data_IF_442141088261
#
_entry.id   IF_442141088261
#
_cell.length_a   1.000
_cell.length_b   1.000
_cell.length_c   1.000
_cell.angle_alpha   90.00
_cell.angle_beta   90.00
_cell.angle_gamma   90.00
#
_symmetry.space_group_name_H-M   'P 1'
#
loop_
_entity.id
_entity.type
_entity.pdbx_description
1 polymer ?
#
# COMPACT_ATOMS: atom_id res chain seq x y z
N UNK A 1 6.25 -23.17 9.07
CA UNK A 1 5.22 -21.92 9.33
C UNK A 1 5.84 -20.82 8.67
N UNK A 2 5.03 -19.77 8.63
CA UNK A 2 4.38 -18.29 8.23
C UNK A 2 5.04 -17.31 8.81
N UNK A 3 6.35 -16.82 8.47
CA UNK A 3 6.84 -15.54 9.85
C UNK A 3 5.34 -14.27 9.53
N UNK A 4 5.75 -13.98 8.63
CA UNK A 4 4.01 -13.14 8.36
C UNK A 4 3.07 -12.98 7.61
N UNK A 5 1.88 -13.40 7.63
CA UNK A 5 0.37 -13.18 7.22
C UNK A 5 -0.21 -12.72 6.82
N UNK A 6 -0.39 -12.22 5.81
CA UNK A 6 -1.21 -10.59 5.84
C UNK A 6 -2.78 -10.93 4.58
N UNK A 7 -3.72 -10.24 5.11
CA UNK A 7 -4.92 -10.48 4.91
C UNK A 7 -4.53 -9.44 3.59
N UNK A 8 -5.56 -9.73 2.44
CA UNK A 8 -4.93 -9.46 1.51
C UNK A 8 -5.80 -7.77 1.01
N UNK A 9 -7.24 -8.04 1.08
CA UNK A 9 -8.13 -7.06 1.36
C UNK A 9 -9.41 -6.72 2.13
N UNK A 10 -9.91 -5.61 2.78
CA UNK A 10 -10.88 -5.50 3.18
C UNK A 10 -11.91 -6.25 2.77
N UNK A 11 -12.72 -7.29 3.32
CA UNK A 11 -13.66 -7.96 3.07
C UNK A 11 -15.14 -6.76 2.42
N UNK A 12 -15.19 -6.00 4.03
CA UNK A 12 -16.49 -4.83 3.63
C UNK A 12 -16.19 -3.67 2.82
N UNK A 13 -17.13 -3.06 1.77
CA UNK A 13 -17.31 -2.44 0.88
C UNK A 13 -16.20 -0.75 1.65
N UNK A 14 -15.00 -0.53 0.89
CA UNK A 14 -14.13 0.34 1.09
C UNK A 14 -13.70 1.10 -0.08
N UNK A 15 -12.57 2.19 -0.07
CA UNK A 15 -11.78 2.64 -1.21
C UNK A 15 -10.76 2.19 -1.27
N UNK A 16 -10.84 1.31 -2.25
CA UNK A 16 -9.93 1.02 -2.71
C UNK A 16 -9.88 0.70 -4.14
N UNK A 17 -8.48 -0.28 -4.94
CA UNK A 17 -8.57 -0.36 -6.62
C UNK A 17 -8.67 1.15 -7.45
N UNK A 18 -8.59 1.78 -6.61
CA UNK A 18 -8.29 3.73 -7.43
C UNK A 18 -9.35 4.19 -6.66
N UNK A 19 -10.44 4.21 -6.02
CA UNK A 19 -11.79 4.79 -5.56
C UNK A 19 -10.69 5.76 -4.07
N UNK A 20 -11.10 7.15 -4.51
CA UNK A 20 -10.39 7.72 -3.73
C UNK A 20 -11.30 8.22 -2.70
N UNK A 21 -12.37 7.98 -3.00
CA UNK A 21 -13.93 8.07 -1.81
C UNK A 21 -14.69 7.15 -1.47
N UNK A 22 -14.91 6.82 0.39
CA UNK A 22 -15.85 6.53 0.71
C UNK A 22 -17.39 6.44 0.59
N UNK A 23 -17.85 5.08 -0.39
CA UNK A 23 -19.69 5.63 -0.46
C UNK A 23 -20.00 4.86 0.34
N UNK A 24 -20.78 5.37 0.98
CA UNK A 24 -21.65 4.52 2.03
C UNK A 24 -22.58 3.37 1.67
N UNK A 25 -22.67 1.92 1.72
CA UNK A 25 -24.04 1.14 0.97
C UNK A 25 -24.35 0.64 2.10
N UNK A 26 -25.85 0.43 2.53
CA UNK A 26 -26.15 0.32 3.95
C UNK A 26 -26.62 -1.19 4.06
N UNK A 27 -26.60 -1.97 2.61
CA UNK A 27 -26.44 -3.29 2.43
C UNK A 27 -25.03 -4.34 2.00
N UNK A 28 -24.15 -3.43 2.74
CA UNK A 28 -22.74 -3.84 2.75
C UNK A 28 -22.92 -4.13 4.64
N UNK A 29 -23.38 -5.48 4.85
CA UNK A 29 -23.83 -6.34 6.54
C UNK A 29 -23.09 -7.68 6.19
N UNK A 30 -22.41 -8.21 5.22
CA UNK A 30 -22.13 -9.28 4.63
C UNK A 30 -20.64 -9.44 4.74
N UNK A 31 -20.05 -9.40 5.91
CA UNK A 31 -18.62 -9.36 5.98
C UNK A 31 -18.14 -10.31 7.62
N UNK A 32 -17.02 -11.16 7.30
CA UNK A 32 -16.55 -11.07 8.92
C UNK A 32 -16.02 -9.93 9.06
N UNK A 33 -16.42 -10.08 10.73
CA UNK A 33 -16.21 -9.37 11.82
C UNK A 33 -14.89 -9.29 12.29
N UNK A 34 -14.71 -8.22 12.23
CA UNK A 34 -12.90 -7.38 13.11
C UNK A 34 -12.31 -8.86 13.67
N UNK A 35 -13.55 -9.22 14.85
CA UNK A 35 -12.87 -10.11 16.14
C UNK A 35 -12.61 -11.81 15.33
N UNK A 36 -14.14 -12.06 14.71
CA UNK A 36 -13.74 -13.20 14.25
C UNK A 36 -12.68 -13.59 13.15
N UNK A 37 -11.92 -12.79 12.91
CA UNK A 37 -10.87 -12.97 11.60
C UNK A 37 -9.62 -13.11 12.65
N UNK A 38 -9.68 -12.00 13.94
CA UNK A 38 -8.58 -12.11 15.00
C UNK A 38 -8.61 -13.46 15.56
N UNK A 39 -9.36 -13.83 15.77
CA UNK A 39 -9.66 -15.46 16.70
C UNK A 39 -9.26 -16.79 15.49
N UNK A 40 -9.90 -16.10 14.46
CA UNK A 40 -9.02 -17.47 13.51
C UNK A 40 -7.94 -17.52 13.83
N UNK A 41 -7.02 -16.03 13.28
CA UNK A 41 -5.99 -15.80 13.04
C UNK A 41 -4.72 -16.11 14.22
N UNK A 42 -5.12 -16.00 15.44
CA UNK A 42 -4.75 -16.38 16.85
C UNK A 42 -4.95 -18.09 16.94
N UNK A 43 -5.86 -18.91 16.11
CA UNK A 43 -5.67 -20.43 16.49
C UNK A 43 -4.83 -20.51 15.62
N UNK A 44 -4.05 -20.31 14.40
CA UNK A 44 -2.73 -20.51 13.71
C UNK A 44 -1.77 -19.93 13.96
N UNK A 45 -1.67 -18.82 15.06
CA UNK A 45 -0.41 -18.51 15.91
C UNK A 45 -0.28 -19.62 17.06
N UNK A 46 -1.28 -19.59 17.31
CA UNK A 46 -1.75 -20.96 18.85
C UNK A 46 -0.66 -22.19 18.18
N UNK A 47 -0.74 -22.68 17.11
CA UNK A 47 -0.35 -23.72 16.08
C UNK A 47 0.91 -23.74 15.90
N UNK A 48 1.44 -22.60 16.45
CA UNK A 48 2.99 -22.39 15.54
C UNK A 48 2.84 -22.55 13.97
N UNK A 49 1.84 -22.30 13.32
CA UNK A 49 1.60 -21.96 12.02
C UNK A 49 1.97 -20.99 11.34
N UNK A 50 2.26 -19.85 11.78
CA UNK A 50 2.09 -18.39 11.72
C UNK A 50 2.93 -17.95 12.63
N UNK A 51 3.96 -16.83 12.76
CA UNK A 51 4.54 -16.03 14.18
C UNK A 51 3.40 -14.71 14.03
N UNK A 52 3.50 -13.44 12.56
CA UNK A 52 2.76 -12.33 12.62
C UNK A 52 1.84 -12.31 11.77
N UNK A 53 1.41 -11.52 11.96
CA UNK A 53 0.12 -11.20 11.25
C UNK A 53 -0.27 -9.56 10.74
N UNK A 54 -0.58 -9.23 9.35
CA UNK A 54 -0.68 -7.89 8.85
C UNK A 54 -1.83 -7.92 7.89
N UNK A 55 -1.82 -6.98 7.57
CA UNK A 55 -2.96 -6.23 6.55
C UNK A 55 -2.56 -5.76 5.25
N UNK A 56 -3.33 -5.66 4.29
CA UNK A 56 -3.26 -4.83 2.94
C UNK A 56 -4.52 -4.14 2.36
N UNK A 57 -4.29 -3.19 1.50
CA UNK A 57 -5.36 -2.65 1.53
C UNK A 57 -6.30 -1.62 2.25
N UNK A 58 -6.01 -1.71 3.34
CA UNK A 58 -6.63 -1.27 4.53
C UNK A 58 -6.92 0.26 4.94
N UNK A 59 -7.98 0.69 5.48
CA UNK A 59 -7.95 2.19 5.61
C UNK A 59 -7.63 2.59 7.13
N UNK A 60 -7.87 3.81 7.46
CA UNK A 60 -7.36 4.44 9.15
C UNK A 60 -8.90 3.33 10.05
N UNK A 61 -9.66 3.41 9.21
CA UNK A 61 -10.97 2.45 10.06
C UNK A 61 -11.05 1.11 10.68
N UNK A 62 -10.95 0.44 9.67
CA UNK A 62 -10.19 -1.06 9.68
C UNK A 62 -8.53 -0.80 10.61
N UNK A 63 -7.77 -0.35 10.30
CA UNK A 63 -6.66 -0.82 11.36
C UNK A 63 -7.07 -0.02 12.91
N UNK A 64 -7.90 0.91 13.24
CA UNK A 64 -8.18 1.40 14.30
C UNK A 64 -8.55 -0.32 15.37
N UNK A 65 -9.83 -0.50 14.47
CA UNK A 65 -10.72 -1.52 14.94
C UNK A 65 -9.68 -2.83 15.18
N UNK A 66 -8.63 -3.24 14.45
CA UNK A 66 -8.10 -4.37 14.47
C UNK A 66 -7.06 -4.07 15.67
N UNK A 67 -6.40 -3.02 15.93
CA UNK A 67 -5.66 -2.43 17.13
C UNK A 67 -6.48 -2.46 18.25
N UNK A 68 -7.53 -1.73 18.64
CA UNK A 68 -8.46 -1.78 19.62
C UNK A 68 -8.99 -3.35 19.92
N UNK A 69 -9.12 -4.31 19.07
CA UNK A 69 -9.76 -5.54 19.54
C UNK A 69 -8.38 -6.15 20.06
N UNK A 70 -7.09 -5.99 19.55
CA UNK A 70 -6.26 -6.26 19.90
C UNK A 70 -6.03 -6.22 21.16
N UNK A 71 -6.26 -5.02 21.74
CA UNK A 71 -6.07 -4.41 22.95
C UNK A 71 -6.54 -4.96 23.95
N UNK A 72 -8.07 -4.53 24.34
CA UNK A 72 -8.73 -4.75 24.78
C UNK A 72 -9.27 -6.37 24.78
N UNK A 73 -9.44 -7.70 24.21
CA UNK A 73 -9.53 -9.00 23.99
C UNK A 73 -8.50 -9.82 23.82
N UNK A 74 -7.29 -9.23 24.19
CA UNK A 74 -5.86 -10.02 23.83
C UNK A 74 -5.78 -10.91 22.71
N UNK A 75 -6.07 -9.92 21.61
CA UNK A 75 -6.22 -11.09 20.40
C UNK A 75 -4.98 -10.65 19.69
N UNK A 76 -4.60 -11.28 18.74
CA UNK A 76 -3.08 -11.01 17.65
C UNK A 76 -3.26 -9.68 17.54
N UNK A 77 -2.00 -8.84 17.56
CA UNK A 77 -1.97 -7.53 16.57
C UNK A 77 -0.97 -7.44 15.60
N UNK A 78 -2.13 -6.68 14.37
CA UNK A 78 -1.52 -6.10 12.94
C UNK A 78 -0.43 -5.63 13.25
N UNK A 79 1.10 -6.38 12.59
CA UNK A 79 2.34 -5.62 12.42
C UNK A 79 3.05 -4.64 11.39
N UNK A 80 1.97 -4.82 10.58
CA UNK A 80 1.93 -4.32 8.81
C UNK A 80 1.23 -3.68 8.15
N UNK A 81 0.77 -2.81 7.47
CA UNK A 81 0.01 -2.18 6.90
C UNK A 81 0.73 -2.60 5.10
N UNK A 82 -0.12 -3.46 4.41
CA UNK A 82 0.89 -3.03 2.78
C UNK A 82 -0.04 -2.72 2.00
N UNK A 83 0.33 -1.19 1.86
CA UNK A 83 -0.70 -0.10 1.35
C UNK A 83 -0.16 0.58 -0.25
N UNK A 84 -0.34 1.02 -1.66
CA UNK A 84 -0.18 1.81 -2.05
C UNK A 84 0.74 3.12 -1.98
N UNK A 85 2.28 3.52 -2.24
CA UNK A 85 2.41 4.72 -1.91
C UNK A 85 3.65 4.99 -2.65
N UNK A 86 3.71 5.93 -3.18
CA UNK A 86 4.33 6.47 -4.54
C UNK A 86 4.59 8.17 -4.28
N UNK A 87 5.77 8.64 -4.98
CA UNK A 87 5.52 10.10 -5.50
C UNK A 87 4.20 11.09 -6.08
N UNK A 88 3.05 10.10 -6.81
CA UNK A 88 2.18 10.12 -7.58
C UNK A 88 0.95 9.79 -6.43
N UNK A 89 0.95 9.15 -5.74
CA UNK A 89 0.25 8.36 -4.67
C UNK A 89 0.23 8.76 -3.33
N UNK A 90 -0.19 9.67 -2.91
CA UNK A 90 -0.10 9.83 -1.34
C UNK A 90 -0.93 9.92 -0.36
N UNK A 91 -1.62 9.46 -1.15
CA UNK A 91 -3.47 8.98 -0.06
C UNK A 91 -2.66 8.25 1.54
N UNK A 92 -2.09 7.49 1.34
CA UNK A 92 -1.47 7.12 3.06
C UNK A 92 -1.06 7.91 3.87
N UNK A 93 -1.05 9.33 3.24
CA UNK A 93 -0.41 10.17 4.19
C UNK A 93 -1.74 10.91 4.61
N UNK A 94 -3.07 10.87 4.65
CA UNK A 94 -4.24 11.28 5.16
C UNK A 94 -4.63 10.16 6.29
N UNK A 95 -4.29 10.11 7.01
CA UNK A 95 -4.77 9.52 8.12
C UNK A 95 -4.02 8.01 8.82
N UNK A 96 -3.42 7.26 7.66
CA UNK A 96 -2.98 6.22 7.74
C UNK A 96 -1.57 6.79 8.32
N UNK A 97 -0.85 7.49 7.80
CA UNK A 97 0.49 7.96 8.67
C UNK A 97 0.46 8.26 9.65
N UNK A 98 -0.61 9.01 10.19
CA UNK A 98 -0.26 8.98 11.75
C UNK A 98 -0.50 8.06 12.76
N UNK A 99 -1.37 6.73 12.59
CA UNK A 99 -1.90 5.80 12.76
C UNK A 99 -1.00 4.78 13.18
N UNK A 100 0.09 4.85 12.01
CA UNK A 100 1.04 3.98 11.45
C UNK A 100 2.11 4.44 12.25
N UNK A 101 2.34 5.16 12.80
CA UNK A 101 3.64 6.25 13.52
C UNK A 101 2.56 5.59 15.04
N UNK A 102 1.91 6.08 15.73
CA UNK A 102 1.45 6.40 17.01
C UNK A 102 1.23 4.66 17.47
N UNK A 103 0.85 3.74 16.54
CA UNK A 103 0.38 2.76 17.09
C UNK A 103 1.49 1.50 16.33
N UNK A 104 2.82 2.34 15.73
CA UNK A 104 3.89 1.41 15.72
C UNK A 104 3.46 -0.09 14.87
N UNK A 105 2.29 0.61 13.79
CA UNK A 105 2.21 -0.54 12.58
C UNK A 105 2.67 0.03 11.51
N UNK A 106 4.11 -0.38 10.99
CA UNK A 106 4.75 0.56 9.91
C UNK A 106 4.00 -0.16 8.42
N UNK A 107 4.27 0.71 7.57
CA UNK A 107 3.87 0.27 6.07
C UNK A 107 4.92 -0.42 5.46
N UNK A 108 4.49 -1.06 4.67
CA UNK A 108 5.20 -2.17 3.80
C UNK A 108 4.37 -2.04 2.71
N UNK A 109 5.10 -0.96 1.73
CA UNK A 109 4.96 -0.16 0.16
C UNK A 109 5.37 -1.29 -0.40
N UNK A 110 3.68 -1.00 -1.57
CA UNK A 110 4.13 -1.61 -2.95
C UNK A 110 3.81 -0.35 -4.06
N UNK A 111 3.84 -0.52 -5.54
CA UNK A 111 3.79 0.05 -6.02
C UNK A 111 4.76 1.18 -6.00
N UNK A 112 6.07 1.08 -5.46
CA UNK A 112 6.76 2.49 -5.37
C UNK A 112 6.95 3.12 -6.47
N UNK A 113 6.96 2.46 -7.79
CA UNK A 113 7.72 2.98 -9.10
C UNK A 113 6.34 3.40 -9.77
N UNK A 114 5.14 3.63 -9.34
CA UNK A 114 3.58 3.79 -10.17
C UNK A 114 3.77 2.94 -11.65
N UNK A 115 3.89 1.15 -10.71
CA UNK A 115 3.85 0.81 -12.02
C UNK A 115 4.71 0.81 -13.28
N UNK A 116 5.98 1.84 -12.62
CA UNK A 116 7.07 1.39 -13.65
C UNK A 116 6.90 2.78 -14.38
N UNK A 117 5.94 3.35 -13.77
CA UNK A 117 5.72 5.17 -14.67
C UNK A 117 7.01 5.84 -14.01
N UNK A 118 7.24 5.85 -12.95
CA UNK A 118 8.30 6.54 -11.94
C UNK A 118 10.13 6.26 -12.16
N UNK A 119 9.95 5.15 -13.46
CA UNK A 119 11.19 4.95 -13.70
C UNK A 119 11.59 5.67 -14.91
N UNK A 120 10.65 6.70 -15.24
CA UNK A 120 10.75 7.40 -16.58
C UNK A 120 10.75 6.81 -17.93
N UNK A 121 10.66 5.46 -17.95
CA UNK A 121 10.49 4.68 -19.55
C UNK A 121 9.31 4.91 -20.58
N UNK A 122 8.11 5.76 -19.36
CA UNK A 122 6.87 5.82 -20.43
C UNK A 122 6.59 7.23 -20.93
N UNK A 123 8.51 8.24 -20.46
CA UNK A 123 8.17 9.29 -20.83
C UNK A 123 8.16 10.03 -22.16
N UNK A 124 7.88 10.55 -22.80
CA UNK A 124 7.77 11.46 -24.15
C UNK A 124 6.74 10.24 -25.25
N UNK A 125 5.98 10.44 -24.93
CA UNK A 125 4.80 9.06 -25.14
C UNK A 125 5.37 7.58 -25.47
N UNK A 126 6.51 7.34 -25.07
CA UNK A 126 6.96 5.54 -25.24
C UNK A 126 6.26 4.89 -24.45
N UNK A 127 5.89 3.68 -25.32
CA UNK A 127 5.39 2.44 -24.75
C UNK A 127 6.15 1.61 -25.53
N UNK A 128 7.69 0.93 -24.29
CA UNK A 128 8.43 0.01 -24.66
C UNK A 128 7.34 -1.51 -24.41
N UNK A 129 7.40 -2.76 -25.59
CA UNK A 129 6.76 -3.21 -26.05
C UNK A 129 6.39 -4.52 -25.04
N UNK A 130 7.40 -4.72 -23.86
CA UNK A 130 7.38 -5.58 -22.94
C UNK A 130 7.17 -4.75 -21.45
N UNK A 131 6.93 -3.48 -21.21
CA UNK A 131 6.34 -3.08 -20.31
C UNK A 131 5.22 -3.44 -19.70
N UNK A 132 4.90 -2.91 -18.89
CA UNK A 132 3.82 -3.40 -17.94
C UNK A 132 2.76 -2.80 -18.50
N UNK A 133 2.18 -1.59 -19.00
CA UNK A 133 1.44 -1.20 -19.38
C UNK A 133 1.44 -1.22 -20.89
N UNK A 134 2.11 -1.76 -22.05
CA UNK A 134 2.41 -2.15 -22.50
C UNK A 134 1.69 -3.91 -22.78
N UNK A 135 1.80 -4.55 -21.88
CA UNK A 135 0.90 -6.11 -21.92
C UNK A 135 -0.15 -6.09 -21.30
N UNK A 136 -0.67 -5.08 -20.27
CA UNK A 136 -1.58 -5.15 -19.63
C UNK A 136 -2.68 -3.65 -19.85
N UNK A 137 -3.45 -3.70 -20.76
CA UNK A 137 -4.14 -2.70 -21.11
C UNK A 137 -5.29 -2.45 -19.74
N UNK A 138 -5.32 -1.20 -19.00
CA UNK A 138 -6.28 -0.38 -17.96
C UNK A 138 -6.17 0.03 -16.90
N UNK A 139 -4.51 -0.43 -16.91
CA UNK A 139 -3.30 0.00 -15.72
C UNK A 139 -3.16 1.45 -15.89
N UNK A 140 -3.65 2.52 -17.03
CA UNK A 140 -2.89 3.69 -17.49
C UNK A 140 -3.05 4.49 -16.37
N UNK A 141 -3.90 4.15 -15.61
CA UNK A 141 -4.33 5.75 -14.36
C UNK A 141 -3.21 6.26 -13.89
N UNK A 142 -1.87 5.72 -13.87
CA UNK A 142 -0.65 6.24 -13.72
C UNK A 142 0.07 7.23 -14.38
N UNK A 143 -0.53 6.82 -15.90
CA UNK A 143 -0.46 8.11 -17.19
C UNK A 143 -1.36 8.51 -17.37
N UNK A 144 -1.80 9.54 -16.75
CA UNK A 144 -2.71 10.52 -16.74
C UNK A 144 -1.59 11.64 -17.22
N UNK A 145 -2.42 12.81 -18.37
CA UNK A 145 -2.17 14.02 -18.70
C UNK A 145 -0.91 15.06 -17.13
N UNK A 146 -1.53 15.15 -16.16
CA UNK A 146 -1.41 15.92 -14.68
C UNK A 146 -0.29 15.23 -14.19
N UNK A 147 0.13 13.35 -13.93
CA UNK A 147 0.91 12.41 -13.59
C UNK A 147 2.23 12.42 -14.84
N UNK A 148 1.73 12.74 -16.03
CA UNK A 148 2.64 12.85 -16.98
C UNK A 148 3.95 14.12 -16.68
N UNK A 149 2.96 14.95 -16.29
CA UNK A 149 3.99 16.51 -16.37
C UNK A 149 4.06 16.51 -14.97
N UNK A 150 4.19 15.76 -13.90
CA UNK A 150 4.45 15.43 -12.55
C UNK A 150 5.68 14.75 -13.02
N UNK A 151 5.87 13.59 -13.48
CA UNK A 151 7.55 12.51 -13.87
C UNK A 151 8.47 13.81 -14.67
N UNK A 152 7.84 14.65 -15.60
CA UNK A 152 9.01 15.83 -16.15
C UNK A 152 9.77 16.65 -15.11
N UNK A 153 8.59 16.79 -13.75
CA UNK A 153 9.61 17.75 -13.09
C UNK A 153 10.42 17.00 -12.34
N UNK A 154 9.73 15.95 -11.65
CA UNK A 154 10.80 14.80 -11.06
C UNK A 154 12.28 14.47 -12.14
N UNK A 155 12.00 14.06 -13.50
CA UNK A 155 13.18 14.06 -14.33
C UNK A 155 14.08 15.06 -14.27
N UNK A 156 13.75 16.30 -13.97
CA UNK A 156 14.46 17.19 -13.99
C UNK A 156 15.24 17.60 -12.43
N UNK A 157 14.14 17.21 -11.28
CA UNK A 157 15.13 17.21 -9.78
C UNK A 157 15.61 16.05 -10.02
N UNK A 158 15.48 14.52 -10.65
CA UNK A 158 16.40 13.41 -10.28
C UNK A 158 17.42 14.04 -11.22
N UNK A 159 17.73 14.84 -12.38
CA UNK A 159 18.99 15.14 -12.93
C UNK A 159 20.04 15.95 -11.87
N UNK A 160 19.20 16.59 -11.35
CA UNK A 160 19.72 17.96 -10.37
C UNK A 160 20.52 17.27 -9.46
N UNK A 161 20.17 15.95 -9.01
CA UNK A 161 21.12 15.42 -7.80
C UNK A 161 21.82 14.01 -8.35
N UNK A 162 21.86 13.93 -9.44
CA UNK A 162 22.34 12.78 -10.30
C UNK A 162 22.08 11.32 -10.00
N UNK A 163 20.74 11.41 -9.67
CA UNK A 163 19.87 10.34 -9.61
C UNK A 163 19.27 10.06 -11.02
N UNK A 164 18.87 8.66 -10.92
CA UNK A 164 17.85 8.19 -12.08
C UNK A 164 16.23 8.48 -10.80
N UNK A 165 15.17 8.06 -12.50
CA UNK A 165 13.53 8.56 -11.58
C UNK A 165 13.89 7.53 -10.96
N UNK A 166 14.21 6.51 -11.05
CA UNK A 166 13.50 5.26 -9.64
C UNK A 166 14.40 5.63 -8.60
N UNK A 167 15.87 5.77 -8.62
CA UNK A 167 15.99 6.17 -7.69
C UNK A 167 15.69 7.32 -6.51
N UNK A 168 15.52 8.15 -6.67
CA UNK A 168 14.65 9.01 -6.67
C UNK A 168 12.95 8.99 -5.81
N UNK A 169 12.01 8.04 -6.64
CA UNK A 169 11.35 7.61 -6.12
C UNK A 169 11.25 6.56 -4.96
N UNK A 170 12.24 5.90 -5.04
CA UNK A 170 12.77 5.35 -3.57
C UNK A 170 13.14 5.83 -2.99
N UNK A 171 13.91 6.15 -2.72
CA UNK A 171 14.87 7.94 -1.51
C UNK A 171 13.46 8.27 -1.24
N UNK A 172 12.46 8.63 -1.63
CA UNK A 172 11.29 9.45 -1.42
C UNK A 172 10.76 8.52 -0.17
N UNK A 173 10.08 7.80 -0.78
CA UNK A 173 9.53 6.53 -0.11
C UNK A 173 10.45 6.41 1.27
N UNK A 174 11.45 5.87 0.92
CA UNK A 174 12.75 5.27 2.23
C UNK A 174 12.83 5.95 3.49
N UNK A 175 12.78 7.58 2.74
CA UNK A 175 12.66 8.84 3.82
C UNK A 175 11.55 9.08 4.89
N UNK A 176 10.31 8.27 4.60
CA UNK A 176 9.10 8.55 5.49
C UNK A 176 9.26 7.42 6.36
N UNK A 177 8.86 8.66 7.67
CA UNK A 177 9.14 7.87 9.12
C UNK A 177 8.04 6.71 9.37
N UNK A 178 7.16 6.63 8.83
CA UNK A 178 6.13 5.67 8.77
C UNK A 178 6.07 4.42 7.76
N UNK A 179 6.99 4.48 7.07
CA UNK A 179 7.47 3.21 6.05
C UNK A 179 8.97 2.38 6.68
N UNK A 180 8.51 1.09 6.94
CA UNK A 180 9.42 -0.02 7.47
C UNK A 180 9.78 -0.95 6.25
N UNK A 181 9.39 -0.78 4.86
CA UNK A 181 9.46 -1.75 4.39
C UNK A 181 9.48 -1.64 2.98
N UNK A 182 10.18 -1.23 2.16
CA UNK A 182 9.93 -1.15 0.06
C UNK A 182 9.66 -2.37 -0.07
N UNK A 183 8.67 -2.63 -0.55
CA UNK A 183 8.38 -4.42 -1.81
C UNK A 183 8.52 -3.66 -3.01
N UNK A 184 9.42 -4.28 -4.17
CA UNK A 184 9.56 -3.97 -5.47
C UNK A 184 9.41 -5.38 -5.95
N UNK A 185 8.20 -5.69 -6.87
CA UNK A 185 8.87 -6.39 -7.79
C UNK A 185 9.89 -6.79 -8.62
N UNK A 186 10.46 -7.26 -9.47
CA UNK A 186 11.11 -7.39 -10.59
C UNK A 186 10.36 -7.06 -12.04
N UNK A 187 10.73 -5.65 -12.38
CA UNK A 187 9.70 -5.36 -13.51
C UNK A 187 10.77 -4.91 -14.31
#
# INVERSE_FOLDING_TARGET
YIDLYQLHWPERNTNFFGKHGYEHDENDKDWTPFEDILESLKRFIDQGKIRYIGMSNETPYGLSRYIELSKNKNLPRMMSVQNPYNLVNRTYEIGMSEISIREKCGLLVYYPLATGALSGKYRNGQMPKNSRQALFKGWERHLNPLAMNAYEEYHKLAKEYNMTMAQLAQAFVNSRPFVCLLYTSPS
#
